data_IF_013450670685
#
_entry.id   IF_013450670685
#
_cell.length_a   1.000
_cell.length_b   1.000
_cell.length_c   1.000
_cell.angle_alpha   90.00
_cell.angle_beta   90.00
_cell.angle_gamma   90.00
#
_symmetry.space_group_name_H-M   'P 1'
#
loop_
_entity.id
_entity.type
_entity.pdbx_description
1 polymer ?
#
# COMPACT_ATOMS: atom_id res chain seq x y z
N UNK A 1 43.48 24.41 -29.31
CA UNK A 1 42.84 24.44 -27.69
C UNK A 1 44.06 24.20 -26.58
N UNK A 2 44.63 24.89 -25.89
CA UNK A 2 46.18 24.78 -25.12
C UNK A 2 45.66 23.72 -23.89
N UNK A 3 46.07 22.70 -23.79
CA UNK A 3 45.16 21.49 -22.82
C UNK A 3 46.47 21.91 -21.45
N UNK A 4 47.31 22.67 -21.18
CA UNK A 4 48.62 22.24 -20.25
C UNK A 4 48.78 23.21 -19.05
N UNK A 5 47.51 24.61 -19.55
CA UNK A 5 47.63 25.57 -18.43
C UNK A 5 47.05 24.95 -16.65
N UNK A 6 47.82 24.93 -15.98
CA UNK A 6 47.42 24.42 -14.46
C UNK A 6 46.44 25.03 -14.12
N UNK A 7 46.17 26.15 -14.01
CA UNK A 7 45.40 27.01 -13.86
C UNK A 7 43.91 27.04 -14.76
N UNK A 8 43.75 26.85 -16.15
CA UNK A 8 42.50 25.99 -16.71
C UNK A 8 42.08 24.69 -16.09
N UNK A 9 43.28 24.11 -15.93
CA UNK A 9 43.03 22.92 -15.27
C UNK A 9 42.11 22.40 -14.17
N UNK A 10 42.98 23.59 -13.06
CA UNK A 10 42.35 23.80 -11.69
C UNK A 10 40.54 24.25 -11.60
N UNK A 11 40.51 25.23 -12.36
CA UNK A 11 39.63 26.05 -12.62
C UNK A 11 38.09 25.07 -13.58
N UNK A 12 38.85 24.00 -14.25
CA UNK A 12 37.49 23.15 -14.88
C UNK A 12 37.53 22.15 -13.75
N UNK A 13 38.45 21.50 -13.07
CA UNK A 13 37.89 20.69 -11.82
C UNK A 13 37.06 21.11 -11.02
N UNK A 14 37.24 22.74 -10.10
CA UNK A 14 36.78 23.32 -9.55
C UNK A 14 35.12 23.83 -10.49
N UNK A 15 35.30 23.82 -11.71
CA UNK A 15 33.40 23.92 -12.15
C UNK A 15 32.81 22.53 -11.88
N UNK A 16 33.61 21.68 -12.39
CA UNK A 16 32.99 20.20 -12.22
C UNK A 16 32.47 19.63 -10.92
N UNK A 17 33.35 20.20 -9.93
CA UNK A 17 33.19 19.71 -8.55
C UNK A 17 31.91 20.79 -7.90
N UNK A 18 31.50 21.94 -8.38
CA UNK A 18 30.52 22.56 -8.00
C UNK A 18 29.19 22.05 -8.93
N UNK A 19 29.57 21.64 -10.14
CA UNK A 19 28.32 21.31 -11.07
C UNK A 19 27.87 19.76 -10.29
N UNK A 20 28.54 18.69 -10.01
CA UNK A 20 28.64 17.51 -9.19
C UNK A 20 27.65 17.87 -7.85
N UNK A 21 28.11 19.23 -6.82
CA UNK A 21 27.03 19.37 -5.45
C UNK A 21 25.97 19.74 -6.18
N UNK A 22 25.40 20.80 -6.87
CA UNK A 22 24.26 21.14 -7.48
C UNK A 22 23.26 19.89 -7.85
N UNK A 23 23.95 18.94 -9.01
CA UNK A 23 23.34 17.89 -9.37
C UNK A 23 22.72 16.98 -8.06
N UNK A 24 23.29 17.11 -7.26
CA UNK A 24 23.29 16.38 -5.98
C UNK A 24 21.84 17.20 -5.46
N UNK A 25 22.41 18.42 -4.98
CA UNK A 25 21.40 19.29 -4.17
C UNK A 25 19.69 18.95 -5.12
N UNK A 26 19.67 19.20 -6.25
CA UNK A 26 18.73 19.24 -7.19
C UNK A 26 18.15 17.96 -7.01
N UNK A 27 18.94 16.79 -7.25
CA UNK A 27 17.87 15.66 -6.88
C UNK A 27 17.60 15.20 -5.91
N UNK A 28 18.40 15.63 -4.49
CA UNK A 28 17.37 15.47 -3.18
C UNK A 28 16.77 15.64 -3.15
N UNK A 29 16.94 17.50 -3.79
CA UNK A 29 15.46 18.33 -3.31
C UNK A 29 14.47 17.31 -4.22
N UNK A 30 14.20 17.04 -5.17
CA UNK A 30 13.63 15.99 -6.44
C UNK A 30 12.36 14.89 -5.29
N UNK A 31 13.84 14.45 -4.10
CA UNK A 31 13.37 13.63 -3.17
C UNK A 31 12.61 14.22 -2.14
N UNK A 32 11.83 14.97 -2.29
CA UNK A 32 11.00 15.92 -0.81
C UNK A 32 9.86 15.80 -1.73
N UNK A 33 8.86 16.15 -0.82
CA UNK A 33 7.20 17.07 -1.05
C UNK A 33 7.21 18.22 -1.36
N UNK A 34 7.60 18.26 -2.88
CA UNK A 34 7.07 19.12 -3.71
C UNK A 34 6.62 19.38 -4.79
N UNK A 35 6.03 20.88 -5.20
CA UNK A 35 4.84 21.25 -5.94
C UNK A 35 5.53 21.37 -7.38
N UNK A 36 4.31 20.88 -8.57
CA UNK A 36 4.72 21.04 -9.70
C UNK A 36 5.49 22.11 -9.97
N UNK A 37 4.84 23.55 -9.47
CA UNK A 37 5.80 24.85 -10.71
C UNK A 37 7.67 24.48 -9.59
N UNK A 38 7.85 24.12 -8.81
CA UNK A 38 9.14 24.18 -8.29
C UNK A 38 9.79 22.48 -8.81
N UNK A 39 9.07 21.47 -9.17
CA UNK A 39 9.47 20.20 -10.06
C UNK A 39 9.71 21.05 -11.35
N UNK A 40 9.06 21.71 -12.62
CA UNK A 40 9.67 22.22 -13.59
C UNK A 40 10.94 23.09 -13.27
N UNK A 41 10.78 23.99 -12.40
CA UNK A 41 12.06 24.51 -12.00
C UNK A 41 13.64 23.66 -11.86
N UNK A 42 13.20 22.62 -10.94
CA UNK A 42 14.55 21.78 -10.91
C UNK A 42 14.58 20.83 -12.25
N UNK A 43 13.42 20.66 -12.63
CA UNK A 43 14.00 19.44 -14.20
C UNK A 43 14.36 20.63 -14.82
N UNK A 44 14.01 21.93 -14.97
CA UNK A 44 14.57 23.13 -15.95
C UNK A 44 15.95 23.14 -15.91
N UNK A 45 16.41 23.25 -14.59
CA UNK A 45 18.18 23.10 -14.00
C UNK A 45 18.86 22.04 -14.99
N UNK A 46 18.09 20.65 -14.71
CA UNK A 46 18.83 19.82 -14.78
C UNK A 46 18.98 19.36 -16.14
N UNK A 47 17.84 19.88 -17.05
CA UNK A 47 17.91 19.79 -18.16
C UNK A 47 19.11 20.44 -18.89
N UNK A 48 19.15 21.60 -18.25
CA UNK A 48 20.26 22.84 -18.78
C UNK A 48 21.81 22.52 -18.35
N UNK A 49 21.99 21.59 -17.34
CA UNK A 49 23.03 20.82 -17.10
C UNK A 49 23.47 19.82 -17.83
N UNK A 50 22.60 19.13 -18.56
CA UNK A 50 22.81 18.47 -20.25
C UNK A 50 23.43 17.41 -19.47
N UNK A 51 23.95 16.64 -17.98
CA UNK A 51 24.45 15.60 -17.65
C UNK A 51 23.11 14.29 -17.98
N UNK A 52 21.72 14.42 -17.80
CA UNK A 52 20.68 13.25 -18.74
C UNK A 52 20.66 13.74 -19.75
N UNK A 53 20.21 12.10 -20.59
CA UNK A 53 19.46 12.13 -21.88
C UNK A 53 17.81 12.51 -21.52
N UNK A 54 17.36 12.31 -22.24
CA UNK A 54 15.29 13.03 -22.17
C UNK A 54 15.00 11.77 -21.15
N UNK A 55 14.98 10.49 -22.19
CA UNK A 55 14.59 8.99 -21.50
C UNK A 55 15.37 9.05 -19.65
N UNK A 56 16.78 9.11 -19.45
CA UNK A 56 17.51 9.12 -17.72
C UNK A 56 16.57 10.30 -17.20
N UNK A 57 16.35 11.85 -17.78
CA UNK A 57 15.87 12.61 -17.01
C UNK A 57 14.45 12.09 -16.42
N UNK A 58 13.63 11.45 -17.34
CA UNK A 58 12.00 10.73 -16.80
C UNK A 58 12.41 9.62 -15.81
N UNK A 59 13.56 8.48 -15.83
CA UNK A 59 13.95 7.66 -14.77
C UNK A 59 14.04 8.59 -13.33
N UNK A 60 15.05 9.73 -13.74
CA UNK A 60 15.38 10.50 -12.47
C UNK A 60 14.07 10.91 -11.65
N UNK A 61 13.41 11.29 -11.84
CA UNK A 61 12.09 12.00 -11.88
C UNK A 61 11.18 10.65 -10.95
N UNK A 62 10.97 9.66 -12.14
CA UNK A 62 10.21 8.41 -11.18
C UNK A 62 10.96 8.04 -10.13
N UNK A 63 12.27 7.60 -9.68
CA UNK A 63 13.00 7.18 -9.09
C UNK A 63 13.28 8.33 -7.62
N UNK A 64 13.32 9.49 -7.98
CA UNK A 64 13.37 10.58 -6.91
C UNK A 64 12.11 10.39 -6.31
N UNK A 65 10.58 10.11 -6.77
CA UNK A 65 9.53 10.70 -6.30
C UNK A 65 8.96 9.18 -5.28
N UNK A 66 9.53 7.78 -6.15
CA UNK A 66 9.35 6.75 -4.96
C UNK A 66 10.64 7.02 -3.95
N UNK A 67 11.23 7.27 -4.06
CA UNK A 67 12.46 7.44 -2.71
C UNK A 67 11.48 8.26 -1.82
N UNK A 68 11.37 9.23 -2.27
CA UNK A 68 10.41 9.92 -1.17
C UNK A 68 9.14 8.86 -0.75
N UNK A 69 8.41 8.51 -1.70
CA UNK A 69 7.17 7.90 -1.21
C UNK A 69 7.58 6.45 -0.17
N UNK A 70 8.76 6.02 -0.43
CA UNK A 70 9.08 4.71 0.36
C UNK A 70 9.65 5.42 1.73
N UNK A 71 10.26 6.27 1.98
CA UNK A 71 10.66 7.36 2.99
C UNK A 71 9.77 7.86 4.06
N UNK A 72 8.54 7.92 3.17
CA UNK A 72 7.40 8.21 4.14
C UNK A 72 6.35 6.99 4.41
N UNK A 73 6.53 5.69 3.94
CA UNK A 73 6.61 4.48 4.92
C UNK A 73 7.32 3.95 5.56
N UNK A 74 8.40 4.30 5.27
CA UNK A 74 9.49 3.85 6.26
C UNK A 74 9.42 4.02 7.83
N UNK A 75 8.50 5.66 7.60
CA UNK A 75 8.45 6.22 9.15
C UNK A 75 6.70 5.95 9.67
N UNK A 76 6.20 4.69 9.27
CA UNK A 76 5.30 3.99 9.38
C UNK A 76 5.53 3.47 10.28
N UNK A 77 4.80 2.86 11.33
CA UNK A 77 4.96 1.90 12.31
C UNK A 77 4.64 0.61 12.17
N UNK A 78 5.50 -0.34 11.48
CA UNK A 78 5.16 -1.69 11.29
C UNK A 78 4.42 -2.86 12.27
N UNK A 79 4.55 -2.32 13.80
CA UNK A 79 4.12 -2.73 14.64
C UNK A 79 2.74 -2.76 15.13
N UNK A 80 2.03 -2.57 14.42
CA UNK A 80 0.42 -2.32 14.41
C UNK A 80 0.06 -2.61 13.27
N UNK A 81 -0.42 -3.60 12.52
CA UNK A 81 -0.71 -4.02 10.89
C UNK A 81 -1.14 -3.32 10.64
N UNK A 82 -2.51 -2.99 11.05
CA UNK A 82 -3.52 -1.91 11.02
C UNK A 82 -3.73 -0.55 10.59
N UNK A 83 -3.07 0.01 11.96
CA UNK A 83 -2.18 1.53 11.31
C UNK A 83 -1.06 1.97 10.24
N UNK A 84 0.00 0.76 10.02
CA UNK A 84 0.81 0.63 9.21
C UNK A 84 -0.04 0.53 7.76
N UNK A 85 -1.17 0.11 7.69
CA UNK A 85 -2.04 -0.22 5.94
C UNK A 85 -2.40 1.08 5.90
N UNK A 86 -3.33 1.55 7.52
CA UNK A 86 -3.99 2.64 6.87
C UNK A 86 -3.29 4.01 6.65
N UNK A 87 -2.02 3.88 7.14
CA UNK A 87 -1.32 4.74 6.64
C UNK A 87 -0.76 4.55 4.85
N UNK A 88 0.09 3.39 4.72
CA UNK A 88 0.13 2.96 3.74
C UNK A 88 -0.85 3.57 2.20
N UNK A 89 -2.16 2.93 2.52
CA UNK A 89 -2.96 3.45 1.78
C UNK A 89 -3.74 4.66 1.76
N UNK A 90 -3.09 5.92 2.95
CA UNK A 90 -3.34 6.90 2.69
C UNK A 90 -2.47 7.65 2.10
N UNK A 91 -1.47 7.44 1.97
CA UNK A 91 0.22 7.85 1.62
C UNK A 91 -0.02 7.58 0.02
N UNK A 92 -0.42 6.36 -0.47
CA UNK A 92 -0.71 6.10 -1.92
C UNK A 92 -1.69 6.94 -2.11
N UNK A 93 -2.94 7.39 -1.60
CA UNK A 93 -3.54 8.05 -2.29
C UNK A 93 -3.14 9.59 -2.66
N UNK A 94 -2.58 9.68 -1.65
CA UNK A 94 -2.31 11.13 -1.51
C UNK A 94 -1.12 11.06 -2.80
N UNK A 95 -0.01 10.53 -3.37
CA UNK A 95 1.12 10.92 -3.82
C UNK A 95 1.05 10.35 -4.99
N UNK A 96 0.72 9.41 -5.11
CA UNK A 96 0.98 8.73 -6.91
C UNK A 96 0.06 9.31 -7.76
N UNK A 97 -1.21 9.96 -6.92
CA UNK A 97 -2.00 11.12 -8.13
C UNK A 97 -1.18 11.79 -8.78
N UNK A 98 -0.36 12.57 -7.69
CA UNK A 98 0.29 13.81 -7.75
C UNK A 98 1.54 13.53 -8.40
N UNK A 99 2.68 12.25 -8.41
CA UNK A 99 3.83 12.01 -9.23
C UNK A 99 3.38 11.78 -10.36
N UNK A 100 1.54 11.02 -10.71
CA UNK A 100 1.17 11.11 -12.55
C UNK A 100 0.78 12.23 -12.79
N UNK A 101 0.50 12.89 -12.17
CA UNK A 101 0.21 14.31 -12.83
C UNK A 101 1.64 15.70 -13.21
N UNK A 102 2.03 15.53 -12.12
CA UNK A 102 3.42 15.98 -12.47
C UNK A 102 4.35 15.63 -13.19
N UNK A 103 4.37 14.31 -13.95
CA UNK A 103 5.07 13.32 -14.73
C UNK A 103 4.36 14.29 -16.30
N UNK A 104 3.28 13.60 -16.36
CA UNK A 104 2.51 14.00 -17.47
C UNK A 104 2.64 15.70 -18.06
N UNK A 105 2.66 16.64 -16.78
CA UNK A 105 2.75 17.56 -17.08
C UNK A 105 4.59 18.34 -17.30
N UNK A 106 5.03 18.02 -16.71
CA UNK A 106 6.69 17.90 -17.10
C UNK A 106 7.17 17.71 -18.34
N UNK A 107 6.77 16.51 -18.70
CA UNK A 107 7.48 15.27 -20.08
C UNK A 107 6.27 14.90 -21.07
N UNK A 108 4.76 16.06 -21.00
CA UNK A 108 4.05 15.84 -22.33
C UNK A 108 4.25 15.90 -23.28
N UNK A 109 4.86 17.63 -23.26
CA UNK A 109 5.40 18.77 -25.03
C UNK A 109 6.41 17.87 -25.57
N UNK A 110 6.93 16.39 -25.13
CA UNK A 110 8.44 15.87 -26.01
C UNK A 110 7.95 14.82 -26.68
N UNK A 111 6.78 15.04 -26.87
CA UNK A 111 5.59 13.23 -27.70
C UNK A 111 5.46 13.56 -28.73
N UNK A 112 5.69 14.15 -29.58
CA UNK A 112 4.99 15.28 -30.97
C UNK A 112 5.67 14.27 -31.49
N UNK A 113 5.03 12.77 -32.04
CA UNK A 113 5.15 12.26 -33.62
C UNK A 113 5.65 10.66 -33.33
N UNK A 114 6.38 10.39 -33.09
CA UNK A 114 7.10 8.78 -32.88
C UNK A 114 7.92 8.30 -31.72
N UNK A 115 7.56 8.85 -30.53
CA UNK A 115 8.43 8.47 -29.46
C UNK A 115 7.42 7.87 -28.32
N UNK A 116 5.76 8.29 -28.32
CA UNK A 116 4.84 8.08 -27.58
C UNK A 116 4.94 6.38 -26.71
N UNK A 117 5.51 5.64 -27.40
CA UNK A 117 5.06 4.33 -27.04
C UNK A 117 6.35 3.92 -26.33
N UNK A 118 7.43 4.60 -25.87
CA UNK A 118 8.50 4.12 -24.61
C UNK A 118 8.10 5.09 -23.83
N UNK A 119 7.98 6.13 -24.19
CA UNK A 119 7.79 6.88 -22.61
C UNK A 119 6.77 6.77 -21.98
N UNK A 120 5.45 6.55 -22.35
CA UNK A 120 4.23 6.39 -21.96
C UNK A 120 4.39 5.11 -21.48
N UNK A 121 5.19 4.23 -21.86
CA UNK A 121 5.28 2.22 -21.57
C UNK A 121 5.79 2.85 -19.53
N UNK A 122 7.12 3.74 -19.79
CA UNK A 122 7.97 3.71 -18.30
C UNK A 122 6.83 4.36 -16.96
N UNK A 123 6.00 5.37 -17.42
CA UNK A 123 5.31 6.19 -16.23
C UNK A 123 3.87 5.20 -16.25
N UNK A 124 3.65 4.19 -17.15
CA UNK A 124 2.84 2.82 -16.61
C UNK A 124 3.67 1.80 -15.87
N UNK A 125 5.07 1.35 -16.46
CA UNK A 125 5.68 0.57 -15.49
C UNK A 125 5.66 0.51 -13.86
N UNK A 126 5.92 1.86 -14.03
CA UNK A 126 6.35 2.25 -12.99
C UNK A 126 4.84 2.50 -11.87
N UNK A 127 3.94 2.91 -12.27
CA UNK A 127 2.91 3.12 -11.39
C UNK A 127 2.46 1.67 -11.01
N UNK A 128 2.19 0.48 -12.39
CA UNK A 128 1.84 -0.75 -12.43
C UNK A 128 2.70 -1.17 -11.07
N UNK A 129 4.36 -0.93 -10.98
CA UNK A 129 4.99 -1.62 -10.00
C UNK A 129 4.63 -0.87 -8.29
N UNK A 130 4.33 -0.12 -8.60
CA UNK A 130 3.27 1.01 -6.97
C UNK A 130 2.13 0.28 -6.81
N UNK A 131 1.28 -0.11 -7.54
CA UNK A 131 0.18 -1.21 -7.49
C UNK A 131 0.73 -2.06 -6.81
N UNK A 132 1.55 -3.11 -7.86
CA UNK A 132 2.00 -4.71 -7.33
C UNK A 132 2.89 -4.57 -5.79
N UNK A 133 3.32 -3.45 -5.26
CA UNK A 133 3.69 -3.67 -4.23
C UNK A 133 2.86 -3.40 -3.25
N UNK A 134 1.79 -1.95 -3.36
CA UNK A 134 0.99 -1.83 -2.80
C UNK A 134 -0.15 -3.25 -2.30
N UNK A 135 -0.56 -4.49 -3.52
CA UNK A 135 -0.84 -5.13 -3.17
C UNK A 135 -0.40 -6.37 -2.59
N UNK A 136 1.48 -6.77 -2.74
CA UNK A 136 1.81 -7.39 -1.87
C UNK A 136 2.48 -7.69 -0.66
N UNK A 137 2.11 -5.92 -0.10
CA UNK A 137 2.10 -5.71 1.45
C UNK A 137 0.67 -5.71 2.21
N UNK A 138 -0.10 -5.55 1.48
CA UNK A 138 -2.02 -5.82 2.21
C UNK A 138 -2.05 -7.68 2.09
N UNK A 139 -1.88 -8.46 0.78
CA UNK A 139 -1.24 -9.41 1.21
C UNK A 139 -0.80 -10.17 2.10
N UNK A 140 0.57 -9.76 2.84
CA UNK A 140 1.55 -9.75 3.60
C UNK A 140 0.85 -9.64 4.88
N UNK A 141 0.55 -8.51 5.12
CA UNK A 141 -0.19 -8.01 6.15
C UNK A 141 -1.83 -8.13 7.10
N UNK A 142 -2.77 -8.23 5.71
CA UNK A 142 -3.81 -8.46 6.16
C UNK A 142 -4.28 -9.91 7.09
N UNK A 143 -3.65 -10.80 7.47
CA UNK A 143 -3.38 -12.14 7.91
C UNK A 143 -2.90 -11.87 9.54
N UNK A 144 -2.50 -10.79 9.75
CA UNK A 144 -2.18 -10.75 10.76
C UNK A 144 -2.97 -9.67 11.84
N UNK A 145 -4.28 -9.40 10.88
CA UNK A 145 -5.72 -8.79 11.38
C UNK A 145 -6.35 -9.44 12.53
N UNK A 146 -6.72 -9.30 13.24
CA UNK A 146 -7.72 -10.07 14.06
C UNK A 146 -9.45 -9.21 14.00
N UNK A 147 -9.26 -8.18 13.59
CA UNK A 147 -10.84 -8.18 13.94
C UNK A 147 -11.55 -7.20 12.54
N UNK A 148 -12.39 -8.29 12.42
CA UNK A 148 -13.18 -8.25 11.44
C UNK A 148 -13.70 -6.53 10.39
N UNK A 149 -14.10 -5.64 12.16
CA UNK A 149 -13.92 -4.85 11.47
C UNK A 149 -13.29 -3.59 10.63
N UNK A 150 -11.50 -3.92 11.35
CA UNK A 150 -10.74 -3.49 10.85
C UNK A 150 -10.17 -4.28 9.49
N UNK A 151 -10.40 -5.23 9.53
CA UNK A 151 -10.57 -5.51 7.61
C UNK A 151 -11.28 -4.70 7.10
N UNK A 152 -12.29 -4.59 7.27
CA UNK A 152 -13.92 -4.22 6.64
C UNK A 152 -13.04 -2.36 6.16
N UNK A 153 -12.35 -1.82 7.25
CA UNK A 153 -12.50 -0.29 6.99
C UNK A 153 -11.09 -0.03 6.01
N UNK A 154 -10.57 -0.99 6.17
CA UNK A 154 -9.09 -1.31 5.17
C UNK A 154 -9.64 -1.41 4.03
N UNK A 155 -10.07 -2.10 3.79
CA UNK A 155 -11.13 -2.21 2.20
C UNK A 155 -11.56 -0.97 2.29
N UNK A 156 -12.40 -0.73 2.76
CA UNK A 156 -13.20 0.32 2.51
C UNK A 156 -12.54 2.09 2.12
N UNK A 157 -11.09 1.92 2.65
CA UNK A 157 -9.95 2.86 2.00
C UNK A 157 -9.15 2.59 0.93
N UNK A 158 -8.91 0.86 0.85
CA UNK A 158 -8.32 0.71 -0.57
C UNK A 158 -9.44 1.09 -1.83
N UNK A 159 -10.88 0.53 -1.56
CA UNK A 159 -11.79 0.79 -2.57
C UNK A 159 -11.48 2.19 -3.03
N UNK A 160 -12.03 3.43 -1.95
CA UNK A 160 -11.84 4.62 -2.28
C UNK A 160 -10.88 4.92 -2.72
N UNK A 161 -9.32 4.64 -2.50
CA UNK A 161 -8.38 4.96 -2.59
C UNK A 161 -7.84 4.42 -4.49
N UNK A 162 -8.32 3.03 -4.75
CA UNK A 162 -8.29 2.82 -5.94
C UNK A 162 -9.05 3.81 -6.53
N UNK A 163 -10.65 4.02 -6.77
CA UNK A 163 -11.35 4.91 -7.26
C UNK A 163 -10.51 5.98 -8.07
N UNK A 164 -10.30 7.05 -6.49
CA UNK A 164 -9.60 8.02 -6.90
C UNK A 164 -8.46 8.03 -7.67
N UNK A 165 -7.58 7.21 -7.80
CA UNK A 165 -6.39 6.23 -8.75
C UNK A 165 -6.73 6.17 -10.26
N UNK A 166 -8.02 5.78 -10.14
CA UNK A 166 -8.98 5.39 -11.52
C UNK A 166 -8.45 6.47 -12.68
N UNK A 167 -9.03 7.42 -12.12
CA UNK A 167 -8.78 8.89 -12.42
C UNK A 167 -7.25 9.35 -13.54
N UNK A 168 -6.21 8.53 -13.08
CA UNK A 168 -5.09 8.45 -14.00
C UNK A 168 -4.71 7.02 -14.38
N UNK A 169 -5.30 6.14 -14.40
CA UNK A 169 -5.80 4.88 -14.84
C UNK A 169 -5.05 3.68 -14.33
N UNK A 170 -4.91 4.17 -12.85
CA UNK A 170 -4.47 2.76 -11.59
C UNK A 170 -5.48 2.77 -11.11
N UNK A 171 -6.85 2.17 -11.21
CA UNK A 171 -8.15 1.41 -10.61
C UNK A 171 -7.58 -0.17 -10.79
N UNK A 172 -7.70 -0.64 -9.32
CA UNK A 172 -7.06 -1.55 -8.51
C UNK A 172 -8.21 -2.75 -8.08
N UNK A 173 -9.07 -1.94 -8.23
CA UNK A 173 -10.42 -2.43 -7.17
C UNK A 173 -10.83 -3.63 -7.53
N UNK A 174 -10.36 -4.38 -8.78
CA UNK A 174 -11.20 -6.16 -9.17
C UNK A 174 -10.16 -6.80 -8.93
N UNK A 175 -8.85 -6.00 -8.29
CA UNK A 175 -8.20 -7.18 -7.03
C UNK A 175 -7.49 -6.96 -6.24
N UNK A 176 -8.57 -6.36 -5.10
CA UNK A 176 -8.65 -6.17 -3.73
C UNK A 176 -9.30 -7.60 -3.22
N UNK A 177 -10.21 -8.04 -4.06
CA UNK A 177 -11.87 -9.03 -3.11
C UNK A 177 -10.77 -9.95 -2.70
N UNK A 178 -10.00 -11.18 -3.39
CA UNK A 178 -9.39 -12.00 -3.33
C UNK A 178 -8.53 -12.01 -1.95
N UNK A 179 -7.50 -11.01 -2.21
CA UNK A 179 -6.67 -10.46 -1.02
C UNK A 179 -7.55 -10.44 0.56
N UNK A 180 -8.82 -10.13 0.62
CA UNK A 180 -9.55 -9.67 1.57
C UNK A 180 -10.49 -10.85 2.20
N UNK A 181 -10.50 -11.43 0.78
CA UNK A 181 -11.57 -13.22 1.28
C UNK A 181 -11.11 -13.24 2.18
N UNK A 182 -9.37 -14.03 1.67
CA UNK A 182 -8.35 -15.18 2.28
C UNK A 182 -8.60 -14.47 3.87
N UNK A 183 -8.16 -13.39 3.69
CA UNK A 183 -8.23 -12.57 5.48
C UNK A 183 -9.10 -13.18 5.96
N UNK A 184 -10.43 -12.90 5.80
CA UNK A 184 -11.81 -13.34 6.35
C UNK A 184 -12.28 -14.41 6.78
N UNK A 185 -12.03 -15.37 5.67
CA UNK A 185 -12.04 -16.54 5.87
C UNK A 185 -11.33 -17.33 7.14
N UNK A 186 -10.34 -17.11 7.00
CA UNK A 186 -9.24 -17.51 8.13
C UNK A 186 -9.71 -16.63 9.56
N UNK A 187 -10.16 -15.44 9.43
CA UNK A 187 -10.26 -15.82 11.22
C UNK A 187 -11.72 -15.84 10.84
N UNK A 188 -12.49 -15.87 10.72
CA UNK A 188 -13.96 -16.43 10.73
C UNK A 188 -13.40 -18.05 11.15
N UNK A 189 -12.87 -18.91 10.56
CA UNK A 189 -12.18 -20.12 10.84
C UNK A 189 -11.60 -19.63 12.55
N UNK A 190 -10.71 -19.45 12.42
CA UNK A 190 -10.41 -19.24 13.68
C UNK A 190 -11.49 -19.00 14.93
N UNK A 191 -12.57 -17.98 14.43
CA UNK A 191 -13.03 -17.53 15.81
C UNK A 191 -14.23 -18.50 15.81
N UNK A 192 -14.54 -19.66 15.05
CA UNK A 192 -15.67 -20.26 15.19
C UNK A 192 -14.61 -21.64 16.08
N UNK A 193 -13.42 -22.18 15.74
CA UNK A 193 -12.85 -23.02 16.10
C UNK A 193 -12.76 -22.65 17.85
N UNK A 194 -12.25 -21.41 18.01
CA UNK A 194 -12.17 -20.62 19.41
C UNK A 194 -13.23 -21.06 20.31
N UNK A 195 -14.40 -20.63 19.82
CA UNK A 195 -16.00 -20.68 20.25
C UNK A 195 -15.91 -21.53 20.92
N UNK A 196 -15.71 -22.78 19.87
CA UNK A 196 -16.24 -24.66 20.07
C UNK A 196 -15.03 -24.96 21.02
N UNK A 197 -13.96 -24.75 21.70
CA UNK A 197 -13.06 -24.94 22.25
C UNK A 197 -13.65 -24.30 23.66
N UNK A 198 -13.67 -23.11 23.56
CA UNK A 198 -14.29 -22.74 24.69
C UNK A 198 -15.73 -23.24 25.27
N UNK A 199 -16.55 -23.46 24.33
CA UNK A 199 -18.10 -24.18 24.98
C UNK A 199 -17.19 -25.61 25.12
N UNK A 200 -16.27 -26.14 24.65
CA UNK A 200 -16.52 -27.57 25.18
C UNK A 200 -15.54 -27.64 26.52
N UNK A 201 -14.69 -26.46 26.42
CA UNK A 201 -14.41 -26.15 28.60
C UNK A 201 -15.27 -26.02 29.64
N UNK A 202 -16.02 -24.86 28.81
CA UNK A 202 -17.47 -24.55 29.93
C UNK A 202 -18.20 -25.80 29.89
N UNK A 203 -18.71 -26.79 28.83
CA UNK A 203 -19.35 -27.80 29.75
C UNK A 203 -18.43 -28.75 30.70
N UNK A 204 -17.46 -29.14 30.32
CA UNK A 204 -16.20 -29.62 31.36
C UNK A 204 -16.38 -29.53 32.53
N UNK A 205 -16.24 -28.10 32.45
CA UNK A 205 -16.22 -27.05 34.07
C UNK A 205 -17.96 -27.44 34.53
N UNK A 206 -18.48 -26.97 33.98
CA UNK A 206 -20.08 -27.15 34.30
C UNK A 206 -20.59 -28.41 34.89
N UNK A 207 -19.83 -29.76 34.09
CA UNK A 207 -20.06 -30.76 33.94
C UNK A 207 -19.63 -31.74 35.43
N UNK A 208 -18.37 -30.99 35.33
CA UNK A 208 -17.55 -31.61 36.89
C UNK A 208 -18.56 -30.80 38.57
N UNK A 209 -18.80 -29.30 38.01
CA UNK A 209 -19.31 -28.89 39.30
C UNK A 209 -21.11 -29.34 39.64
N UNK A 210 -21.92 -29.95 38.57
CA UNK A 210 -22.49 -30.92 38.56
C UNK A 210 -22.59 -31.57 39.18
N UNK A 211 -21.52 -32.50 39.12
CA UNK A 211 -21.23 -33.86 39.73
C UNK A 211 -21.25 -33.55 41.10
N UNK A 212 -20.84 -32.41 41.56
CA UNK A 212 -20.35 -31.91 43.02
C UNK A 212 -21.74 -31.54 44.01
N UNK A 213 -22.76 -31.27 43.25
CA UNK A 213 -24.48 -30.57 43.45
C UNK A 213 -25.68 -31.44 42.81
N UNK A 214 -26.03 -32.32 43.68
CA UNK A 214 -26.73 -33.78 43.48
C UNK A 214 -28.67 -33.11 42.78
N UNK A 215 -28.50 -31.89 42.89
CA UNK A 215 -30.24 -31.48 42.40
C UNK A 215 -29.98 -29.99 41.45
N UNK A 216 -30.57 -30.33 40.09
CA UNK A 216 -31.66 -29.67 39.91
C UNK A 216 -31.69 -29.60 37.99
N UNK A 217 -32.58 -30.90 37.87
CA UNK A 217 -32.79 -31.46 36.66
C UNK A 217 -32.65 -30.14 35.89
N UNK A 218 -33.89 -29.38 35.59
CA UNK A 218 -35.35 -28.57 34.89
C UNK A 218 -34.88 -27.18 34.52
N UNK A 219 -33.38 -26.59 34.95
CA UNK A 219 -33.00 -25.45 34.51
C UNK A 219 -32.21 -25.75 33.02
N UNK A 220 -31.37 -27.19 33.23
CA UNK A 220 -30.42 -27.61 32.44
C UNK A 220 -30.94 -27.90 30.86
N UNK A 221 -32.28 -28.82 30.97
CA UNK A 221 -33.04 -29.20 30.02
C UNK A 221 -33.30 -27.81 28.66
N UNK A 222 -33.71 -26.44 29.58
CA UNK A 222 -34.21 -25.27 28.67
C UNK A 222 -32.98 -24.54 28.49
N UNK A 223 -31.53 -24.45 29.18
CA UNK A 223 -30.03 -24.20 28.56
C UNK A 223 -29.78 -24.74 27.23
N UNK A 224 -30.05 -26.17 27.23
CA UNK A 224 -29.40 -27.19 26.42
C UNK A 224 -30.24 -26.93 25.05
N UNK A 225 -31.44 -26.74 25.44
CA UNK A 225 -32.87 -26.64 23.94
C UNK A 225 -32.10 -25.40 23.50
N UNK A 226 -32.02 -23.99 24.38
CA UNK A 226 -31.63 -22.91 23.91
C UNK A 226 -30.30 -23.27 22.91
N UNK A 227 -29.47 -23.94 23.60
CA UNK A 227 -27.78 -23.91 22.27
C UNK A 227 -27.97 -24.98 21.53
N UNK A 228 -29.18 -25.77 21.43
CA UNK A 228 -29.43 -26.48 20.18
C UNK A 228 -29.63 -25.98 19.65
N UNK A 229 -30.98 -25.00 19.56
CA UNK A 229 -31.50 -23.77 18.34
C UNK A 229 -30.73 -23.24 17.97
N UNK A 230 -29.82 -22.74 18.63
CA UNK A 230 -28.69 -21.79 18.07
C UNK A 230 -27.85 -22.42 17.18
N UNK A 231 -27.20 -23.76 17.47
CA UNK A 231 -26.44 -24.00 16.48
C UNK A 231 -27.33 -24.81 15.30
N UNK A 232 -28.49 -24.83 15.29
CA UNK A 232 -29.63 -25.17 13.91
C UNK A 232 -29.92 -24.07 13.06
N UNK A 233 -29.95 -22.89 13.93
CA UNK A 233 -29.63 -21.76 13.20
C UNK A 233 -28.74 -21.38 12.30
N UNK A 234 -27.53 -21.50 13.25
CA UNK A 234 -26.13 -21.37 12.77
C UNK A 234 -26.15 -22.32 11.51
N UNK A 235 -26.18 -23.78 11.67
CA UNK A 235 -26.49 -24.81 10.27
C UNK A 235 -27.35 -24.03 9.03
N UNK A 236 -28.50 -23.48 9.31
CA UNK A 236 -29.34 -23.30 8.44
C UNK A 236 -28.39 -22.01 7.49
N UNK A 237 -27.73 -21.22 8.14
CA UNK A 237 -27.15 -20.02 8.06
C UNK A 237 -25.93 -20.30 6.96
N UNK A 238 -25.09 -21.68 6.94
CA UNK A 238 -24.21 -22.09 6.55
C UNK A 238 -24.97 -22.68 5.22
N UNK A 239 -25.76 -23.33 5.45
CA UNK A 239 -26.89 -23.74 4.18
C UNK A 239 -27.02 -22.64 2.82
N UNK A 240 -27.65 -21.73 3.63
CA UNK A 240 -28.10 -20.65 2.44
C UNK A 240 -26.90 -20.25 2.03
N UNK A 241 -25.77 -20.00 3.04
CA UNK A 241 -24.50 -19.01 1.86
C UNK A 241 -23.96 -19.83 1.30
N UNK A 242 -24.37 -21.61 0.81
CA UNK A 242 -23.51 -22.02 -0.06
C UNK A 242 -24.52 -22.86 -1.01
N UNK A 243 -25.64 -22.47 -1.25
CA UNK A 243 -26.23 -22.59 -2.24
C UNK A 243 -26.54 -21.67 -3.38
#
# INVERSE_FOLDING_TARGET
>A
MHPKIPLIQALAAEVQQITHSLLSQLLHKLRSNIQLPECLCIIGYLRRIGVFSEYEMHLQFLRCSEAWITGILDDLDQRNPYEYLKGMVNCHRMHLFDVVNQYRAIFADHTSGSQQNRDGGLLFDWAMHQITLHLKTLKGMLPKISEGGSLSNILDQCMYSAMGLGWVGLDFRGLLPPLFEDALLNLFSKNIITAVENFQSWILIVGSRCRQSASLPIIWVKKLLMVLHLLQILWSIHLLLFL
#
